data_IF_575222343569
#
_entry.id   IF_575222343569
#
_cell.length_a   1.000
_cell.length_b   1.000
_cell.length_c   1.000
_cell.angle_alpha   90.00
_cell.angle_beta   90.00
_cell.angle_gamma   90.00
#
_symmetry.space_group_name_H-M   'P 1'
#
loop_
_entity.id
_entity.type
_entity.pdbx_description
1 polymer ?
#
# COMPACT_ATOMS: atom_id res chain seq x y z
N UNK A 1 -13.77 -11.81 43.06
CA UNK A 1 -13.43 -11.92 41.77
C UNK A 1 -13.04 -10.16 41.39
N UNK A 2 -12.34 -11.08 40.19
CA UNK A 2 -11.33 -9.38 39.63
C UNK A 2 -11.74 -8.71 38.66
N UNK A 3 -11.75 -7.66 39.03
CA UNK A 3 -12.06 -6.14 37.79
C UNK A 3 -11.41 -6.37 36.76
N UNK A 4 -11.85 -6.49 35.43
CA UNK A 4 -11.26 -6.63 34.36
C UNK A 4 -10.46 -5.64 33.69
N UNK A 5 -9.37 -5.98 33.20
CA UNK A 5 -8.17 -5.07 32.72
C UNK A 5 -8.65 -3.87 31.81
N UNK A 6 -9.55 -3.47 31.86
CA UNK A 6 -9.87 -2.53 30.56
C UNK A 6 -9.68 -1.35 30.55
N UNK A 7 -8.65 -0.74 31.82
CA UNK A 7 -7.97 0.54 31.94
C UNK A 7 -6.89 0.63 31.24
N UNK A 8 -6.08 -0.76 30.83
CA UNK A 8 -4.82 -0.79 30.08
C UNK A 8 -5.09 -0.76 28.61
N UNK A 9 -6.02 -1.52 28.32
CA UNK A 9 -6.74 -1.07 26.90
C UNK A 9 -7.05 0.19 25.88
N UNK A 10 -7.76 0.54 27.06
CA UNK A 10 -8.12 1.97 26.89
C UNK A 10 -7.15 3.10 26.51
N UNK A 11 -6.48 3.31 27.47
CA UNK A 11 -4.88 3.51 26.75
C UNK A 11 -4.25 3.40 25.85
N UNK A 12 -4.05 2.08 25.06
CA UNK A 12 -3.42 2.47 23.96
C UNK A 12 -4.60 2.15 22.78
N UNK A 13 -5.48 2.48 23.27
CA UNK A 13 -6.79 2.64 22.00
C UNK A 13 -6.30 4.15 21.76
N UNK A 14 -6.49 4.88 22.81
CA UNK A 14 -6.22 6.54 23.14
C UNK A 14 -4.77 6.74 22.17
N UNK A 15 -3.65 6.38 22.70
CA UNK A 15 -2.50 6.68 21.77
C UNK A 15 -2.60 6.04 20.40
N UNK A 16 -3.18 5.14 20.03
CA UNK A 16 -3.21 4.99 19.00
C UNK A 16 -4.12 6.05 18.01
N UNK A 17 -4.96 6.29 18.73
CA UNK A 17 -5.75 7.42 17.61
C UNK A 17 -4.86 8.73 17.44
N UNK A 18 -4.60 8.91 18.86
CA UNK A 18 -3.61 10.51 18.65
C UNK A 18 -2.18 10.58 17.95
N UNK A 19 -1.72 9.42 17.53
CA UNK A 19 -0.40 9.16 17.07
C UNK A 19 -0.60 9.20 15.95
N UNK A 20 -1.62 8.49 15.13
CA UNK A 20 -2.19 8.11 13.72
C UNK A 20 -2.98 8.92 12.82
N UNK A 21 -3.92 9.45 13.84
CA UNK A 21 -5.13 10.11 12.59
C UNK A 21 -5.01 11.90 13.16
N UNK A 22 -4.83 12.40 14.31
CA UNK A 22 -4.55 13.47 14.47
C UNK A 22 -3.33 14.27 14.49
N UNK A 23 -2.10 13.34 14.07
CA UNK A 23 -0.92 14.27 13.60
C UNK A 23 -1.03 13.86 12.50
N UNK A 24 -1.72 13.15 11.28
CA UNK A 24 -1.96 13.47 9.73
C UNK A 24 -2.60 14.62 8.97
N UNK A 25 -3.85 15.22 9.89
CA UNK A 25 -4.56 15.92 9.54
C UNK A 25 -3.54 17.04 8.90
N UNK A 26 -3.61 17.55 7.66
CA UNK A 26 -3.08 18.67 6.52
C UNK A 26 -3.12 20.16 7.74
N UNK A 27 -2.10 20.52 8.06
CA UNK A 27 -2.08 21.86 8.74
C UNK A 27 -3.04 23.21 8.62
N UNK A 28 -3.15 23.36 7.20
CA UNK A 28 -4.14 23.38 6.16
C UNK A 28 -5.58 23.23 6.59
N UNK A 29 -6.31 22.32 7.06
CA UNK A 29 -8.07 21.58 7.42
C UNK A 29 -7.91 22.03 8.78
N UNK A 30 -9.04 22.73 8.03
CA UNK A 30 -10.58 23.24 9.09
C UNK A 30 -10.88 21.76 10.00
N UNK A 31 -11.45 21.89 11.51
CA UNK A 31 -12.24 20.88 11.82
C UNK A 31 -13.14 21.35 12.50
N UNK A 32 -14.61 20.97 12.60
CA UNK A 32 -15.57 20.99 13.13
C UNK A 32 -16.17 19.77 13.86
N UNK A 33 -16.41 20.52 15.09
CA UNK A 33 -17.22 18.99 16.40
C UNK A 33 -18.55 18.83 16.49
N UNK A 34 -19.29 18.46 16.11
CA UNK A 34 -20.65 18.21 15.82
C UNK A 34 -21.63 17.38 16.91
N UNK A 35 -22.09 17.26 18.07
CA UNK A 35 -23.28 16.69 18.79
C UNK A 35 -24.42 16.94 18.58
N UNK A 36 -24.86 15.06 17.64
CA UNK A 36 -26.15 15.10 17.86
C UNK A 36 -27.12 14.63 19.21
N UNK A 37 -27.73 15.39 19.93
CA UNK A 37 -28.49 15.83 21.06
C UNK A 37 -29.76 15.05 20.72
N UNK A 38 -29.90 13.93 21.09
CA UNK A 38 -31.42 12.82 21.10
C UNK A 38 -31.37 12.67 19.48
N UNK A 39 -31.75 11.46 19.24
CA UNK A 39 -32.08 10.28 18.00
C UNK A 39 -33.03 9.85 18.85
N UNK A 40 -34.45 9.83 17.98
CA UNK A 40 -35.57 8.81 18.67
C UNK A 40 -35.27 7.24 17.88
N UNK A 41 -35.90 6.49 18.38
CA UNK A 41 -36.18 5.15 18.19
C UNK A 41 -35.99 4.95 16.71
N UNK A 42 -36.15 5.50 15.61
CA UNK A 42 -36.39 5.33 14.24
C UNK A 42 -34.71 6.13 13.98
N UNK A 43 -33.29 5.98 14.23
CA UNK A 43 -32.37 6.74 14.39
C UNK A 43 -31.46 6.54 13.12
N UNK A 44 -31.54 4.91 12.53
CA UNK A 44 -30.12 4.34 11.81
C UNK A 44 -29.94 4.78 10.71
N UNK A 45 -31.13 4.95 9.60
CA UNK A 45 -31.09 5.42 8.60
C UNK A 45 -31.06 6.48 8.49
N UNK A 46 -31.36 7.23 9.47
CA UNK A 46 -30.91 8.92 9.13
C UNK A 46 -29.36 9.09 9.16
N UNK A 47 -28.61 8.54 9.90
CA UNK A 47 -26.97 8.78 10.47
C UNK A 47 -26.60 8.43 9.18
N UNK A 48 -26.70 7.52 8.17
CA UNK A 48 -25.83 6.58 7.30
C UNK A 48 -26.31 8.10 6.18
N UNK A 49 -27.57 8.35 5.90
CA UNK A 49 -27.84 9.44 5.11
C UNK A 49 -27.20 10.89 5.42
N UNK A 50 -27.01 11.36 6.42
CA UNK A 50 -26.19 12.52 7.39
C UNK A 50 -24.88 12.43 6.44
N UNK A 51 -23.80 11.17 7.29
CA UNK A 51 -22.75 10.77 6.90
C UNK A 51 -22.47 11.19 5.64
N UNK A 52 -23.39 10.72 5.07
CA UNK A 52 -23.01 10.52 3.00
C UNK A 52 -23.32 11.98 2.44
N UNK A 53 -24.26 13.09 3.18
CA UNK A 53 -24.37 14.25 3.05
C UNK A 53 -23.85 14.78 3.32
N UNK A 54 -23.09 14.90 4.51
CA UNK A 54 -21.82 15.76 4.66
C UNK A 54 -20.44 15.48 4.20
N UNK A 55 -20.14 14.21 3.86
CA UNK A 55 -19.21 13.72 2.80
C UNK A 55 -18.94 14.06 2.08
N UNK A 56 -20.09 14.30 1.33
CA UNK A 56 -20.44 14.46 -0.49
C UNK A 56 -20.24 16.26 -0.72
N UNK A 57 -20.61 17.03 0.63
CA UNK A 57 -20.08 18.22 0.82
C UNK A 57 -19.03 19.13 0.15
N UNK A 58 -19.12 19.96 -0.58
CA UNK A 58 -18.06 20.46 -1.63
C UNK A 58 -16.64 21.31 -0.21
N UNK A 59 -15.48 20.39 -0.41
CA UNK A 59 -14.56 20.98 0.44
C UNK A 59 -14.14 19.94 1.48
N UNK A 60 -15.45 19.34 1.94
CA UNK A 60 -15.26 18.45 3.11
C UNK A 60 -13.81 17.74 2.72
N UNK A 61 -13.17 17.25 3.41
CA UNK A 61 -11.78 16.33 3.03
C UNK A 61 -12.28 14.71 3.66
N UNK A 62 -12.90 14.41 4.85
CA UNK A 62 -13.32 13.42 5.49
C UNK A 62 -14.08 13.41 6.55
N UNK A 63 -15.18 12.71 7.18
CA UNK A 63 -16.10 13.07 8.11
C UNK A 63 -15.83 11.59 9.27
N UNK A 64 -15.73 11.56 10.64
CA UNK A 64 -15.60 10.76 11.50
C UNK A 64 -17.33 10.89 12.29
N UNK A 65 -18.11 9.94 12.06
CA UNK A 65 -18.88 10.04 12.97
C UNK A 65 -18.73 8.72 13.87
N UNK A 66 -19.25 8.93 14.79
CA UNK A 66 -19.04 8.25 16.48
C UNK A 66 -20.76 8.21 17.25
N UNK A 67 -21.37 7.01 17.15
CA UNK A 67 -22.29 6.63 18.14
C UNK A 67 -22.13 7.34 19.59
N UNK A 68 -23.01 8.09 20.51
CA UNK A 68 -22.60 8.54 21.66
C UNK A 68 -23.24 7.61 22.65
N UNK A 69 -23.62 7.30 23.82
CA UNK A 69 -24.58 7.11 25.01
C UNK A 69 -24.14 8.07 26.17
N UNK A 70 -25.47 8.79 26.53
CA UNK A 70 -24.88 9.43 27.70
C UNK A 70 -25.97 9.04 28.81
N UNK A 71 -25.52 7.92 29.64
CA UNK A 71 -26.23 8.06 31.21
C UNK A 71 -26.03 9.40 31.54
N UNK A 72 -27.33 9.83 32.30
CA UNK A 72 -27.28 10.96 32.51
C UNK A 72 -27.08 10.78 34.14
N UNK A 73 -25.84 10.72 34.65
CA UNK A 73 -25.04 11.09 35.79
C UNK A 73 -25.86 12.49 36.46
N UNK A 74 -27.33 12.61 36.57
CA UNK A 74 -28.10 13.10 37.67
C UNK A 74 -27.32 12.28 38.82
N UNK A 75 -26.65 13.20 39.55
CA UNK A 75 -26.42 13.15 41.01
C UNK A 75 -27.73 13.46 41.58
N UNK A 76 -28.75 12.45 41.56
CA UNK A 76 -29.74 12.49 42.61
C UNK A 76 -29.26 11.12 43.85
N UNK A 77 -28.82 11.48 45.09
CA UNK A 77 -29.16 11.26 46.22
C UNK A 77 -30.18 9.63 45.91
N UNK A 78 -28.99 8.57 46.30
CA UNK A 78 -30.14 7.49 46.05
C UNK A 78 -30.71 7.33 47.54
N UNK A 79 -32.31 7.65 47.69
CA UNK A 79 -32.44 6.80 48.57
C UNK A 79 -33.53 5.83 48.10
N UNK A 80 -33.57 4.42 49.02
CA UNK A 80 -33.12 3.46 48.93
C UNK A 80 -35.28 2.63 48.21
N UNK A 81 -35.71 3.23 48.14
CA UNK A 81 -37.48 2.47 47.54
C UNK A 81 -37.38 3.72 46.12
N UNK A 82 -37.07 3.27 45.02
CA UNK A 82 -38.19 3.42 43.91
C UNK A 82 -37.34 2.55 42.78
N UNK A 83 -38.59 1.41 43.19
CA UNK A 83 -38.81 0.86 41.63
C UNK A 83 -38.13 1.50 40.45
N UNK A 84 -37.31 0.35 39.40
CA UNK A 84 -37.47 -0.66 38.03
C UNK A 84 -37.87 0.61 37.10
N UNK A 85 -37.74 1.84 37.15
CA UNK A 85 -37.59 2.90 36.02
C UNK A 85 -36.18 1.95 35.12
N UNK A 86 -36.85 1.66 34.09
CA UNK A 86 -35.99 1.46 32.77
C UNK A 86 -35.43 3.37 32.64
N UNK A 87 -33.96 3.07 32.75
CA UNK A 87 -32.76 3.86 32.50
C UNK A 87 -33.27 4.16 30.87
N UNK A 88 -33.58 5.42 30.20
CA UNK A 88 -33.53 5.56 29.13
C UNK A 88 -32.45 6.03 28.66
N UNK A 89 -31.58 4.91 28.16
CA UNK A 89 -30.69 6.10 27.64
C UNK A 89 -30.75 7.12 26.29
N UNK A 90 -30.25 8.01 26.14
CA UNK A 90 -30.15 9.01 25.49
C UNK A 90 -28.82 8.65 24.30
N UNK A 91 -29.71 8.01 22.99
CA UNK A 91 -28.69 7.67 22.23
C UNK A 91 -28.74 8.91 21.21
N UNK A 92 -27.31 9.36 21.27
CA UNK A 92 -26.55 10.51 20.09
C UNK A 92 -25.55 9.94 19.04
N UNK A 93 -25.23 11.21 18.19
CA UNK A 93 -24.16 10.90 17.32
C UNK A 93 -23.33 12.28 17.27
N UNK A 94 -21.79 12.09 17.49
CA UNK A 94 -21.16 12.77 16.99
C UNK A 94 -20.38 13.02 16.33
N UNK A 95 -20.00 13.96 15.51
CA UNK A 95 -19.64 13.97 13.99
C UNK A 95 -18.08 14.74 14.22
N UNK A 96 -16.96 14.51 13.77
CA UNK A 96 -15.55 15.25 13.39
C UNK A 96 -15.64 15.11 11.86
N UNK A 97 -16.32 17.39 11.55
CA UNK A 97 -15.72 16.27 10.01
C UNK A 97 -14.23 18.10 9.63
N UNK A 98 -13.53 17.23 9.01
CA UNK A 98 -12.26 17.50 8.53
C UNK A 98 -12.26 18.62 6.80
N UNK A 99 -12.52 19.57 6.89
CA UNK A 99 -12.39 20.76 5.80
C UNK A 99 -11.88 21.37 5.25
N UNK A 100 -11.60 21.84 3.89
CA UNK A 100 -10.13 22.70 3.52
C UNK A 100 -10.28 24.53 4.20
N UNK A 101 -11.61 24.83 4.00
CA UNK A 101 -12.31 25.99 4.27
C UNK A 101 -13.25 25.87 5.39
N UNK A 102 -13.05 27.65 5.84
CA UNK A 102 -13.87 27.48 7.10
C UNK A 102 -15.91 27.56 6.54
N UNK A 103 -15.61 28.40 5.01
CA UNK A 103 -16.42 28.76 4.41
C UNK A 103 -18.04 27.50 4.37
N UNK A 104 -17.24 26.39 4.88
CA UNK A 104 -18.04 25.20 3.95
C UNK A 104 -18.59 24.91 5.79
N UNK A 105 -18.72 25.85 6.78
CA UNK A 105 -19.44 25.19 8.05
C UNK A 105 -20.92 25.73 8.07
N UNK A 106 -21.40 26.47 7.14
CA UNK A 106 -22.88 26.92 7.05
C UNK A 106 -23.38 26.07 6.19
N UNK A 107 -22.99 25.20 5.35
CA UNK A 107 -23.23 24.20 4.44
C UNK A 107 -23.74 22.80 5.56
N UNK A 108 -22.43 22.56 6.28
CA UNK A 108 -22.75 21.28 7.47
C UNK A 108 -23.61 21.76 8.43
N UNK A 109 -24.27 23.19 8.49
CA UNK A 109 -25.05 23.56 9.86
C UNK A 109 -26.26 23.47 9.11
N UNK A 110 -26.49 23.55 7.81
CA UNK A 110 -27.68 23.09 6.76
C UNK A 110 -28.33 22.08 6.91
N UNK A 111 -27.09 21.23 5.95
CA UNK A 111 -27.75 19.59 5.93
C UNK A 111 -27.87 18.84 6.98
N UNK A 112 -27.44 19.29 8.25
CA UNK A 112 -27.51 18.91 10.29
C UNK A 112 -29.12 19.12 10.41
N UNK A 113 -29.34 20.91 9.95
CA UNK A 113 -30.67 20.95 10.78
C UNK A 113 -31.52 20.89 9.59
N UNK A 114 -31.48 20.60 8.50
CA UNK A 114 -32.56 20.22 7.56
C UNK A 114 -32.58 18.27 7.60
N UNK A 115 -31.87 17.53 8.69
CA UNK A 115 -32.12 16.27 8.93
C UNK A 115 -32.97 16.34 10.17
N UNK A 116 -33.77 17.42 10.72
CA UNK A 116 -34.24 17.47 11.90
C UNK A 116 -33.50 17.33 13.20
N UNK A 117 -32.21 17.43 13.33
CA UNK A 117 -31.56 17.21 14.52
C UNK A 117 -31.13 18.14 15.58
N UNK A 118 -31.72 18.59 16.30
CA UNK A 118 -30.62 19.61 17.85
C UNK A 118 -29.26 18.93 18.06
N UNK A 119 -28.44 19.99 17.19
CA UNK A 119 -27.33 19.57 17.74
C UNK A 119 -26.62 20.44 17.62
N UNK A 120 -25.31 20.87 18.17
CA UNK A 120 -24.55 21.52 19.02
C UNK A 120 -23.53 21.41 18.09
N UNK A 121 -22.70 22.16 17.20
CA UNK A 121 -21.70 22.66 16.45
C UNK A 121 -20.55 23.46 17.00
N UNK A 122 -19.53 23.27 17.10
CA UNK A 122 -17.73 23.76 17.78
C UNK A 122 -17.37 23.96 16.60
N UNK A 123 -16.83 24.82 16.07
CA UNK A 123 -16.11 25.34 15.14
C UNK A 123 -14.50 25.19 15.97
N UNK A 124 -13.33 24.56 15.52
CA UNK A 124 -12.25 24.07 16.21
C UNK A 124 -10.92 25.18 15.73
N UNK A 125 -11.04 25.11 14.32
CA UNK A 125 -9.94 26.18 13.56
C UNK A 125 -9.30 25.34 12.86
N UNK A 126 -8.14 26.03 12.41
CA UNK A 126 -6.91 25.29 11.73
C UNK A 126 -5.91 24.83 12.62
N UNK A 127 -5.25 23.59 12.26
CA UNK A 127 -4.08 23.25 13.02
C UNK A 127 -2.94 24.25 12.76
N UNK A 128 -2.31 25.15 13.56
CA UNK A 128 -1.45 25.60 14.13
C UNK A 128 -1.62 27.14 14.59
N UNK A 129 -2.89 27.90 14.20
CA UNK A 129 -3.10 29.68 14.11
C UNK A 129 -3.49 29.72 15.46
N UNK A 130 -3.79 28.48 16.50
CA UNK A 130 -4.93 28.47 18.09
C UNK A 130 -4.32 27.41 18.40
N UNK A 131 -3.02 26.88 19.07
CA UNK A 131 -3.01 25.43 19.56
C UNK A 131 -3.55 25.21 20.61
N UNK A 132 -3.62 26.19 21.47
CA UNK A 132 -4.79 25.87 22.64
C UNK A 132 -6.80 25.90 21.93
N UNK A 133 -6.95 25.97 21.27
CA UNK A 133 -7.83 25.62 21.05
C UNK A 133 -8.32 24.45 20.14
N UNK A 134 -6.87 23.89 19.34
CA UNK A 134 -6.89 22.60 18.55
C UNK A 134 -6.30 21.65 20.09
N UNK A 135 -5.77 22.15 21.24
CA UNK A 135 -5.42 20.83 22.44
C UNK A 135 -6.80 20.99 23.23
N UNK A 136 -7.46 21.36 23.17
CA UNK A 136 -8.63 21.73 23.73
C UNK A 136 -9.82 20.82 23.38
N UNK A 137 -9.68 20.86 21.80
CA UNK A 137 -10.28 20.26 21.02
C UNK A 137 -10.42 18.88 20.15
N UNK A 138 -8.82 18.35 20.65
CA UNK A 138 -8.30 17.53 21.00
C UNK A 138 -8.74 16.73 22.02
N UNK A 139 -8.61 17.15 23.46
CA UNK A 139 -8.83 16.94 24.00
C UNK A 139 -10.64 16.29 24.31
N UNK A 140 -11.67 17.02 23.89
CA UNK A 140 -13.06 17.23 23.65
C UNK A 140 -13.22 16.26 22.59
N UNK A 141 -12.61 15.42 21.41
CA UNK A 141 -12.27 14.27 21.25
C UNK A 141 -12.01 13.28 21.51
N UNK A 142 -10.85 13.21 22.53
CA UNK A 142 -10.31 12.15 23.27
C UNK A 142 -11.50 12.11 24.51
N UNK A 143 -12.19 12.99 25.06
CA UNK A 143 -12.97 12.66 26.19
C UNK A 143 -14.28 11.95 25.81
N UNK A 144 -14.72 12.46 24.10
CA UNK A 144 -15.85 11.62 23.67
C UNK A 144 -15.66 10.37 23.55
N UNK A 145 -14.30 10.08 22.58
CA UNK A 145 -14.10 8.79 22.08
C UNK A 145 -13.74 7.61 23.72
N UNK A 146 -13.45 8.16 24.88
CA UNK A 146 -13.43 7.85 25.91
C UNK A 146 -14.38 7.22 26.75
N UNK A 147 -15.65 8.47 26.86
CA UNK A 147 -16.69 8.12 27.29
C UNK A 147 -17.37 6.78 26.58
N UNK A 148 -16.94 7.13 25.25
CA UNK A 148 -17.91 5.97 24.44
C UNK A 148 -17.27 4.49 24.40
N UNK A 149 -15.69 4.28 25.23
CA UNK A 149 -14.93 2.91 25.00
C UNK A 149 -15.13 3.07 26.69
N UNK A 150 -15.46 3.82 27.38
CA UNK A 150 -16.09 3.54 28.89
C UNK A 150 -17.50 2.51 28.87
N UNK A 151 -18.11 3.32 28.03
CA UNK A 151 -19.45 2.97 27.71
C UNK A 151 -19.80 1.52 27.68
N UNK A 152 -18.28 1.17 26.32
CA UNK A 152 -18.42 -0.65 25.88
C UNK A 152 -17.79 -1.42 26.68
N UNK A 153 -17.00 -1.11 27.63
CA UNK A 153 -16.56 -2.11 28.60
C UNK A 153 -17.46 -2.38 29.67
N UNK A 154 -18.45 -1.37 29.66
CA UNK A 154 -19.69 -2.18 30.68
C UNK A 154 -21.00 -2.88 29.61
N UNK A 155 -20.94 -3.39 28.87
CA UNK A 155 -21.37 -4.21 27.84
C UNK A 155 -22.54 -4.11 27.22
N UNK A 156 -22.33 -2.77 26.57
CA UNK A 156 -23.58 -1.73 26.83
C UNK A 156 -23.59 -1.90 25.09
N UNK A 157 -22.47 -3.23 24.62
CA UNK A 157 -22.38 -3.24 23.02
C UNK A 157 -22.47 -3.83 22.48
N UNK A 158 -23.47 -5.36 23.13
CA UNK A 158 -23.96 -6.15 22.29
C UNK A 158 -25.61 -5.66 21.64
N UNK A 159 -26.13 -4.66 21.94
CA UNK A 159 -26.94 -4.13 21.71
C UNK A 159 -27.24 -3.25 20.42
N UNK A 160 -26.01 -3.18 19.82
CA UNK A 160 -25.71 -2.03 18.08
C UNK A 160 -25.66 -3.39 17.56
N UNK A 161 -26.17 -3.51 16.55
CA UNK A 161 -26.09 -4.23 15.55
C UNK A 161 -25.73 -3.42 14.35
N UNK A 162 -24.74 -2.56 14.68
CA UNK A 162 -24.39 -1.44 13.91
C UNK A 162 -22.78 -1.37 14.38
N UNK A 163 -22.03 -0.65 13.56
CA UNK A 163 -20.43 -0.02 13.71
C UNK A 163 -20.65 1.27 14.27
N UNK A 164 -19.60 0.96 15.27
CA UNK A 164 -20.24 2.26 16.14
C UNK A 164 -19.46 3.94 15.96
N UNK A 165 -18.35 3.19 15.03
CA UNK A 165 -17.42 4.46 14.41
C UNK A 165 -17.86 4.43 12.83
N UNK A 166 -17.89 5.40 12.18
CA UNK A 166 -17.91 5.22 10.57
C UNK A 166 -16.79 6.67 10.14
N UNK A 167 -15.45 5.86 9.58
CA UNK A 167 -15.34 7.20 8.78
C UNK A 167 -15.97 7.35 6.90
N UNK A 168 -15.78 8.54 6.70
CA UNK A 168 -16.72 8.57 5.64
C UNK A 168 -15.52 9.43 4.78
N UNK A 169 -15.26 9.47 3.65
CA UNK A 169 -14.37 9.83 2.51
C UNK A 169 -15.07 9.80 0.90
N UNK A 170 -14.75 10.88 0.33
CA UNK A 170 -14.75 11.18 -1.06
C UNK A 170 -14.01 11.54 -1.84
N UNK A 171 -12.47 11.14 -0.98
CA UNK A 171 -11.45 11.80 -1.51
C UNK A 171 -10.45 10.34 -1.73
N UNK A 172 -10.02 10.16 -2.93
CA UNK A 172 -9.26 9.12 -3.46
C UNK A 172 -7.51 9.35 -2.68
N UNK A 173 -7.27 10.81 -2.61
CA UNK A 173 -5.74 11.11 -1.90
C UNK A 173 -5.83 10.81 -0.50
N UNK A 174 -6.95 10.29 0.19
CA UNK A 174 -6.08 10.53 1.72
C UNK A 174 -6.43 8.46 2.04
N UNK A 175 -6.71 7.57 1.10
CA UNK A 175 -7.48 6.96 1.13
C UNK A 175 -5.99 5.59 1.98
N UNK A 176 -5.02 6.06 1.32
CA UNK A 176 -3.95 5.08 2.41
C UNK A 176 -3.71 5.80 3.50
N UNK A 177 -3.90 6.68 3.91
CA UNK A 177 -3.64 7.52 5.29
C UNK A 177 -5.28 6.98 6.08
N UNK A 178 -6.21 6.56 5.74
CA UNK A 178 -7.25 6.05 6.27
C UNK A 178 -7.14 4.78 6.38
N UNK A 179 -7.01 4.29 5.45
CA UNK A 179 -5.94 2.80 5.25
C UNK A 179 -5.39 2.59 6.36
N UNK A 180 -4.28 3.15 6.73
CA UNK A 180 -3.20 3.45 8.02
C UNK A 180 -3.84 3.36 9.39
N UNK A 181 -5.04 4.86 8.90
CA UNK A 181 -5.97 4.57 10.45
C UNK A 181 -6.43 3.50 10.65
N UNK A 182 -7.30 2.97 9.75
CA UNK A 182 -8.27 1.86 10.11
C UNK A 182 -7.27 0.43 10.37
N UNK A 183 -6.34 0.24 10.04
CA UNK A 183 -5.45 -0.39 10.19
C UNK A 183 -4.97 -0.74 12.05
N UNK A 184 -4.41 1.13 12.43
CA UNK A 184 -4.17 1.08 13.75
C UNK A 184 -5.44 1.11 14.76
N UNK A 185 -6.54 1.26 14.25
CA UNK A 185 -7.81 0.99 14.64
C UNK A 185 -8.37 -0.59 14.93
N UNK A 186 -7.88 -1.47 13.81
CA UNK A 186 -8.03 -2.92 14.41
C UNK A 186 -7.50 -3.22 15.52
N UNK A 187 -5.92 -2.92 15.40
CA UNK A 187 -4.83 -3.50 16.41
C UNK A 187 -5.45 -3.01 17.60
N UNK A 188 -6.20 -2.40 18.13
CA UNK A 188 -6.87 -2.04 19.46
C UNK A 188 -7.95 -2.57 19.64
N UNK A 189 -8.80 -3.29 18.47
CA UNK A 189 -10.24 -3.50 18.91
C UNK A 189 -11.27 -2.96 18.81
N UNK A 190 -11.36 -1.61 17.93
CA UNK A 190 -11.71 -1.11 17.56
C UNK A 190 -13.04 -1.51 16.23
N UNK A 191 -14.52 -1.30 16.80
CA UNK A 191 -15.12 -1.95 15.54
C UNK A 191 -15.51 -0.44 14.76
N UNK A 192 -15.32 -0.51 13.68
CA UNK A 192 -15.09 0.81 12.65
C UNK A 192 -15.17 0.13 11.55
N UNK A 193 -15.93 0.74 10.51
CA UNK A 193 -16.86 1.15 9.17
C UNK A 193 -16.08 1.84 8.28
N UNK A 194 -15.60 1.79 7.26
CA UNK A 194 -15.31 2.78 6.41
C UNK A 194 -15.98 3.19 5.05
N UNK A 195 -16.58 3.77 4.95
CA UNK A 195 -17.36 4.06 3.78
C UNK A 195 -16.45 5.03 2.50
N UNK A 196 -15.82 4.73 2.06
CA UNK A 196 -15.43 5.18 0.97
C UNK A 196 -16.26 5.56 0.18
N UNK A 197 -16.69 6.72 -0.80
CA UNK A 197 -17.63 6.71 -1.70
C UNK A 197 -17.02 6.50 -2.90
N UNK A 198 -16.11 5.79 -3.16
CA UNK A 198 -16.10 5.60 -4.22
C UNK A 198 -17.87 4.79 -4.72
N UNK A 199 -17.94 4.92 -6.51
CA UNK A 199 -19.42 4.89 -6.78
C UNK A 199 -18.97 3.32 -6.35
N UNK A 200 -20.62 2.71 -5.63
CA UNK A 200 -20.89 1.57 -5.50
C UNK A 200 -20.78 0.35 -6.52
N UNK A 201 -20.31 -0.47 -6.55
CA UNK A 201 -19.86 -1.40 -7.31
C UNK A 201 -19.61 -1.28 -8.92
N UNK A 202 -18.47 -1.62 -9.12
CA UNK A 202 -18.15 -1.76 -10.61
C UNK A 202 -19.02 -1.80 -11.77
N UNK A 203 -19.81 -2.60 -11.55
CA UNK A 203 -21.12 -2.73 -12.22
C UNK A 203 -22.00 -1.62 -12.34
N UNK A 204 -22.71 -1.01 -11.44
CA UNK A 204 -22.97 0.45 -11.49
C UNK A 204 -22.26 1.74 -11.93
N UNK A 205 -20.59 1.56 -12.05
CA UNK A 205 -19.92 2.26 -12.86
C UNK A 205 -19.93 1.92 -14.48
N UNK A 206 -20.04 0.88 -14.78
CA UNK A 206 -19.96 -0.12 -16.16
C UNK A 206 -21.15 0.23 -16.91
N UNK A 207 -22.67 0.19 -16.33
CA UNK A 207 -24.12 0.40 -16.49
C UNK A 207 -23.80 1.75 -16.58
N UNK A 208 -23.49 2.93 -15.87
CA UNK A 208 -23.96 4.43 -15.93
C UNK A 208 -22.34 5.44 -16.83
N UNK A 209 -21.88 4.56 -17.13
CA UNK A 209 -20.62 5.37 -17.94
C UNK A 209 -21.05 5.14 -19.61
N UNK A 210 -21.63 6.56 -19.44
CA UNK A 210 -21.09 6.96 -21.02
C UNK A 210 -19.15 7.49 -21.09
N UNK A 211 -19.17 7.10 -22.32
CA UNK A 211 -17.80 6.66 -22.25
C UNK A 211 -16.70 8.05 -22.64
N UNK A 212 -16.29 8.58 -20.96
CA UNK A 212 -15.61 9.78 -20.89
C UNK A 212 -14.31 9.90 -20.28
N UNK A 213 -13.60 8.69 -19.96
CA UNK A 213 -11.97 9.07 -20.52
C UNK A 213 -11.38 8.00 -20.79
N UNK A 214 -10.96 7.94 -22.30
CA UNK A 214 -10.76 6.88 -23.49
C UNK A 214 -9.13 6.92 -22.92
N UNK A 215 -8.53 7.50 -22.07
CA UNK A 215 -6.94 7.34 -21.30
C UNK A 215 -7.25 6.00 -20.29
N UNK A 216 -8.16 6.03 -19.55
CA UNK A 216 -8.39 4.97 -18.56
C UNK A 216 -8.42 3.81 -19.40
N UNK A 217 -9.39 3.63 -20.68
CA UNK A 217 -9.84 2.40 -21.60
C UNK A 217 -8.31 2.11 -22.56
N UNK A 218 -7.59 3.40 -22.41
CA UNK A 218 -6.82 2.54 -23.27
C UNK A 218 -5.06 1.97 -22.22
N UNK A 219 -5.64 2.59 -21.18
CA UNK A 219 -4.80 2.03 -19.87
C UNK A 219 -5.44 0.64 -19.91
N UNK A 220 -6.29 0.28 -19.57
CA UNK A 220 -7.25 -1.05 -19.43
C UNK A 220 -6.79 -2.05 -20.51
N UNK A 221 -6.90 -1.77 -22.36
CA UNK A 221 -6.77 -2.18 -23.16
C UNK A 221 -4.99 -2.74 -23.02
N UNK A 222 -4.61 -1.82 -22.89
CA UNK A 222 -2.51 -2.38 -22.09
C UNK A 222 -2.88 -3.04 -21.40
N UNK A 223 -3.24 -3.38 -20.14
CA UNK A 223 -3.15 -4.23 -19.08
C UNK A 223 -3.48 -5.44 -19.60
N UNK A 224 -4.56 -5.48 -20.04
CA UNK A 224 -5.16 -7.00 -21.01
C UNK A 224 -4.39 -7.22 -21.94
N UNK A 225 -3.86 -6.54 -22.67
CA UNK A 225 -2.50 -7.14 -24.02
C UNK A 225 -1.33 -7.58 -23.07
N UNK A 226 -0.98 -6.84 -22.02
CA UNK A 226 0.01 -7.29 -21.43
C UNK A 226 0.24 -8.40 -20.68
N UNK A 227 -1.03 -8.53 -20.03
CA UNK A 227 -1.00 -10.14 -19.31
C UNK A 227 -1.55 -10.85 -20.06
N UNK A 228 -2.04 -11.09 -21.47
CA UNK A 228 -2.43 -11.70 -22.38
C UNK A 228 -0.58 -12.76 -22.75
N UNK A 229 0.11 -11.53 -23.47
CA UNK A 229 1.45 -11.77 -24.00
C UNK A 229 2.23 -12.32 -22.84
N UNK A 230 1.97 -12.24 -21.29
CA UNK A 230 2.22 -12.50 -20.48
C UNK A 230 4.03 -11.62 -20.36
N UNK A 231 3.51 -10.38 -20.56
CA UNK A 231 4.55 -9.30 -19.83
C UNK A 231 4.27 -8.67 -18.55
N UNK A 232 5.50 -8.06 -18.23
CA UNK A 232 5.51 -7.26 -17.13
C UNK A 232 6.30 -5.95 -17.35
N UNK A 233 6.26 -5.12 -16.12
CA UNK A 233 7.33 -4.12 -16.08
C UNK A 233 8.48 -3.88 -15.34
N UNK A 234 9.28 -3.25 -15.56
CA UNK A 234 10.23 -2.67 -14.47
C UNK A 234 11.18 -1.04 -14.74
N UNK A 235 11.11 -0.53 -14.27
CA UNK A 235 11.91 0.43 -14.46
C UNK A 235 12.05 1.21 -15.56
N UNK A 236 10.58 1.28 -16.73
CA UNK A 236 10.33 1.80 -17.42
C UNK A 236 11.01 0.91 -18.81
N UNK A 237 10.99 -0.77 -18.51
CA UNK A 237 11.53 -1.80 -19.41
C UNK A 237 10.09 -2.74 -19.49
N UNK A 238 10.06 -3.47 -20.80
CA UNK A 238 9.40 -4.37 -20.65
C UNK A 238 10.10 -5.47 -20.47
N UNK A 239 9.44 -6.46 -19.78
CA UNK A 239 10.22 -8.01 -19.92
C UNK A 239 8.87 -8.21 -20.62
N UNK A 240 9.07 -9.92 -20.96
CA UNK A 240 8.25 -10.80 -21.49
C UNK A 240 8.64 -12.20 -20.50
N UNK A 241 7.81 -13.50 -19.88
CA UNK A 241 7.97 -14.31 -19.30
C UNK A 241 8.78 -15.36 -20.39
N UNK A 242 9.76 -15.96 -19.71
CA UNK A 242 11.13 -16.76 -20.74
C UNK A 242 10.11 -17.92 -21.18
N UNK A 243 10.49 -18.43 -22.34
CA UNK A 243 9.83 -19.75 -23.03
C UNK A 243 9.87 -20.73 -21.74
N UNK A 244 9.06 -21.55 -21.21
CA UNK A 244 9.40 -23.00 -20.11
C UNK A 244 9.57 -22.15 -18.75
N UNK A 245 9.76 -20.97 -18.57
CA UNK A 245 9.44 -20.81 -16.86
C UNK A 245 8.45 -20.81 -16.68
N UNK A 246 7.82 -20.62 -15.40
CA UNK A 246 7.01 -20.55 -14.75
C UNK A 246 7.39 -18.94 -14.22
N UNK A 247 8.45 -18.85 -13.69
CA UNK A 247 7.84 -17.31 -13.09
C UNK A 247 9.20 -16.54 -14.09
N UNK A 248 10.16 -16.85 -14.60
CA UNK A 248 11.32 -15.86 -14.81
C UNK A 248 10.51 -14.99 -16.34
N UNK A 249 11.50 -13.78 -16.13
CA UNK A 249 11.30 -12.86 -17.18
C UNK A 249 12.47 -12.29 -17.85
N UNK A 250 12.53 -11.84 -18.82
CA UNK A 250 13.52 -11.28 -19.82
C UNK A 250 12.80 -9.88 -20.05
N UNK A 251 14.21 -9.21 -20.20
CA UNK A 251 14.55 -7.83 -20.98
C UNK A 251 13.80 -7.89 -22.41
N UNK A 252 12.72 -7.01 -22.38
CA UNK A 252 12.72 -7.22 -23.74
C UNK A 252 12.98 -5.80 -24.91
N UNK A 253 12.76 -4.47 -23.89
CA UNK A 253 12.83 -3.18 -24.48
C UNK A 253 12.60 -2.49 -23.50
N UNK A 254 12.61 -1.27 -23.74
CA UNK A 254 12.45 -0.30 -23.18
C UNK A 254 10.51 0.33 -23.55
N UNK A 255 9.66 0.53 -22.36
CA UNK A 255 8.21 1.25 -22.48
C UNK A 255 7.91 1.91 -24.14
N UNK A 256 8.60 2.95 -24.38
CA UNK A 256 8.23 3.73 -25.33
C UNK A 256 8.47 2.62 -26.76
N UNK A 257 9.64 2.00 -26.91
CA UNK A 257 9.71 0.68 -28.13
C UNK A 257 8.50 -0.15 -28.27
N UNK A 258 8.04 -0.79 -26.83
CA UNK A 258 6.63 -1.65 -26.55
C UNK A 258 5.68 -1.25 -26.99
N UNK A 259 5.01 0.46 -26.38
CA UNK A 259 4.02 0.71 -26.78
C UNK A 259 4.02 1.01 -27.99
N UNK A 260 5.01 1.50 -28.89
CA UNK A 260 4.99 1.87 -30.33
C UNK A 260 4.75 0.35 -31.11
N UNK A 261 5.15 -0.55 -30.43
CA UNK A 261 4.86 -2.16 -31.28
C UNK A 261 3.41 -2.51 -31.62
N UNK A 262 2.77 -2.07 -30.08
CA UNK A 262 1.67 -2.48 -29.78
C UNK A 262 0.64 -2.48 -30.73
N UNK A 263 0.88 -0.70 -31.18
CA UNK A 263 0.02 -0.19 -31.86
C UNK A 263 -0.24 -0.11 -32.96
N UNK A 264 0.37 -0.60 -34.06
CA UNK A 264 0.21 -1.43 -34.93
C UNK A 264 -0.94 -2.68 -34.99
N UNK A 265 -1.23 -3.27 -34.02
CA UNK A 265 -1.59 -4.20 -33.89
C UNK A 265 -3.54 -4.05 -33.58
N UNK A 266 -4.10 -4.11 -34.72
CA UNK A 266 -5.71 -3.11 -35.09
C UNK A 266 -6.56 -3.05 -34.13
N UNK A 267 -6.90 -4.34 -32.94
CA UNK A 267 -7.61 -4.67 -32.63
C UNK A 267 -7.42 -3.47 -30.72
N UNK A 268 -6.43 -2.95 -30.65
CA UNK A 268 -6.19 -1.98 -29.43
C UNK A 268 -5.20 -0.60 -29.66
N UNK A 269 -4.94 -0.43 -30.93
CA UNK A 269 -4.58 0.75 -31.73
C UNK A 269 -5.57 1.52 -31.69
N UNK A 270 -6.59 1.68 -31.65
CA UNK A 270 -7.36 3.23 -31.64
C UNK A 270 -7.81 3.70 -29.95
N UNK A 271 -7.59 2.92 -28.86
CA UNK A 271 -7.53 2.89 -27.76
C UNK A 271 -6.31 3.27 -27.70
N UNK A 272 -4.85 3.05 -28.06
CA UNK A 272 -3.67 3.08 -27.39
C UNK A 272 -2.93 4.38 -27.91
N UNK A 273 -3.13 4.42 -29.34
CA UNK A 273 -2.69 5.65 -30.07
C UNK A 273 -2.82 7.31 -29.90
N UNK A 274 -4.08 7.29 -29.42
CA UNK A 274 -4.20 8.78 -28.87
C UNK A 274 -3.25 8.86 -27.27
N UNK A 275 -3.61 8.21 -26.39
CA UNK A 275 -2.78 7.82 -25.21
C UNK A 275 -1.49 7.63 -24.99
N UNK A 276 -0.74 7.36 -26.28
CA UNK A 276 0.63 6.39 -26.12
C UNK A 276 1.64 7.41 -25.15
N UNK A 277 2.09 8.46 -24.83
CA UNK A 277 3.12 8.84 -24.10
C UNK A 277 2.60 9.24 -22.86
N UNK A 278 0.98 9.42 -22.63
CA UNK A 278 0.64 8.93 -21.10
C UNK A 278 0.96 7.89 -21.10
N UNK A 279 0.43 6.58 -21.72
CA UNK A 279 0.70 5.13 -21.09
C UNK A 279 2.61 5.39 -21.10
N UNK A 280 3.32 5.35 -21.94
CA UNK A 280 5.10 4.96 -21.71
C UNK A 280 5.52 6.14 -20.32
N UNK A 281 4.84 7.16 -19.72
CA UNK A 281 4.89 7.71 -18.62
C UNK A 281 4.53 6.68 -17.56
N UNK A 282 3.11 6.59 -17.59
CA UNK A 282 2.30 5.36 -16.29
C UNK A 282 3.62 3.98 -16.48
N UNK A 283 4.27 3.64 -17.24
CA UNK A 283 5.07 2.34 -17.23
C UNK A 283 6.65 2.55 -16.88
N UNK A 284 6.45 3.60 -16.98
CA UNK A 284 7.62 4.06 -16.60
C UNK A 284 7.78 4.81 -14.68
N UNK A 285 6.92 5.09 -14.45
CA UNK A 285 6.73 5.42 -12.79
C UNK A 285 6.70 4.93 -12.43
N UNK A 286 7.73 4.14 -11.44
CA UNK A 286 7.70 3.30 -10.10
C UNK A 286 7.01 3.09 -9.48
N UNK A 287 6.11 4.46 -8.71
CA UNK A 287 5.18 4.33 -7.86
C UNK A 287 3.87 4.20 -8.42
N UNK A 288 3.63 3.77 -9.82
CA UNK A 288 2.26 3.62 -10.41
C UNK A 288 1.60 2.35 -9.79
N UNK A 289 0.56 3.14 -8.56
CA UNK A 289 -0.20 1.90 -8.62
C UNK A 289 -0.88 1.46 -9.43
N UNK A 290 -1.66 2.00 -10.59
CA UNK A 290 -2.38 0.97 -11.64
C UNK A 290 -1.32 0.23 -12.37
N UNK A 291 -0.16 0.39 -12.78
CA UNK A 291 0.54 -0.83 -13.59
C UNK A 291 1.85 -1.38 -12.46
N UNK A 292 1.48 -2.37 -11.66
CA UNK A 292 2.39 -2.82 -10.41
C UNK A 292 4.12 -3.30 -11.48
N UNK A 293 4.84 -2.73 -10.96
CA UNK A 293 6.10 -2.95 -11.15
C UNK A 293 6.75 -4.27 -10.92
N UNK A 294 7.31 -5.09 -11.64
CA UNK A 294 7.95 -6.14 -11.18
C UNK A 294 8.83 -6.09 -10.09
N UNK A 295 9.05 -7.24 -9.28
CA UNK A 295 10.08 -7.27 -8.51
C UNK A 295 10.98 -7.96 -8.87
N UNK A 296 11.86 -7.91 -8.30
CA UNK A 296 13.30 -9.00 -8.95
C UNK A 296 13.86 -9.90 -7.52
N UNK A 297 13.72 -11.01 -7.44
CA UNK A 297 14.48 -11.88 -6.51
C UNK A 297 16.17 -12.16 -7.12
N UNK A 298 16.89 -11.66 -6.15
CA UNK A 298 18.67 -11.82 -6.69
C UNK A 298 19.16 -13.20 -6.42
N UNK A 299 18.40 -13.67 -5.21
CA UNK A 299 18.90 -15.20 -4.29
C UNK A 299 18.21 -16.49 -5.09
N UNK A 300 17.19 -16.39 -6.38
CA UNK A 300 16.47 -17.68 -6.82
C UNK A 300 17.22 -17.20 -8.46
N UNK A 301 17.83 -18.53 -9.00
CA UNK A 301 17.60 -19.00 -9.96
C UNK A 301 16.51 -20.19 -10.24
N UNK A 302 15.46 -20.19 -11.64
CA UNK A 302 14.32 -21.15 -11.76
C UNK A 302 15.40 -21.79 -13.09
N UNK A 303 14.98 -23.27 -12.45
CA UNK A 303 15.40 -24.75 -13.40
C UNK A 303 14.12 -24.96 -13.93
N UNK A 304 14.51 -26.09 -15.42
CA UNK A 304 12.86 -26.57 -15.89
C UNK A 304 12.02 -27.47 -14.55
N UNK A 305 11.03 -27.89 -14.78
CA UNK A 305 10.33 -28.73 -13.53
C UNK A 305 9.92 -28.46 -12.43
N UNK A 306 9.95 -26.52 -11.98
CA UNK A 306 9.61 -26.47 -10.97
C UNK A 306 10.76 -26.42 -10.04
N UNK A 307 12.08 -26.43 -10.37
CA UNK A 307 13.35 -26.38 -9.21
C UNK A 307 13.73 -24.93 -9.37
N UNK A 308 14.32 -24.54 -8.42
CA UNK A 308 14.65 -23.17 -7.95
C UNK A 308 15.91 -23.58 -7.04
N UNK A 309 16.80 -22.73 -8.05
CA UNK A 309 18.34 -22.84 -6.86
C UNK A 309 18.47 -21.51 -6.24
N UNK A 310 18.71 -21.91 -4.95
CA UNK A 310 18.72 -20.71 -4.05
C UNK A 310 19.91 -20.42 -3.77
N UNK A 311 21.17 -18.84 -4.19
CA UNK A 311 22.30 -18.58 -4.36
C UNK A 311 22.74 -18.61 -2.72
N UNK A 312 21.96 -18.22 -1.85
CA UNK A 312 22.55 -17.96 -0.30
C UNK A 312 22.85 -19.12 0.55
N UNK A 313 21.86 -19.97 0.14
CA UNK A 313 22.03 -21.48 0.90
C UNK A 313 22.72 -22.33 -0.01
N UNK A 314 23.23 -21.89 -1.29
CA UNK A 314 23.34 -22.76 -2.22
C UNK A 314 23.10 -24.16 -2.33
N UNK A 315 22.04 -24.59 -2.27
CA UNK A 315 20.82 -25.36 -2.63
C UNK A 315 19.62 -25.89 -3.07
N UNK A 316 19.26 -26.54 -3.87
CA UNK A 316 18.06 -26.77 -4.63
C UNK A 316 16.47 -26.28 -3.37
N UNK A 317 15.63 -25.68 -3.74
CA UNK A 317 14.51 -25.83 -3.01
C UNK A 317 13.26 -25.71 -3.92
N UNK A 318 12.23 -26.12 -3.67
CA UNK A 318 10.99 -25.90 -3.25
C UNK A 318 10.48 -24.82 -4.38
N UNK A 319 9.47 -24.41 -4.31
CA UNK A 319 9.09 -23.07 -5.36
C UNK A 319 8.89 -22.32 -4.12
N UNK A 320 9.38 -21.10 -4.45
CA UNK A 320 9.35 -19.99 -3.06
C UNK A 320 8.19 -18.90 -3.11
N UNK A 321 7.39 -19.50 -4.92
CA UNK A 321 6.66 -18.39 -4.81
C UNK A 321 5.30 -19.02 -5.07
N UNK A 322 4.28 -18.31 -5.12
CA UNK A 322 2.60 -18.69 -4.81
C UNK A 322 2.34 -18.17 -6.37
N UNK A 323 1.23 -18.89 -7.46
CA UNK A 323 0.73 -18.85 -8.44
C UNK A 323 0.40 -16.60 -8.58
N UNK A 324 -0.22 -16.50 -7.54
CA UNK A 324 -0.46 -14.84 -7.16
C UNK A 324 0.46 -14.19 -7.87
N UNK A 325 2.11 -14.96 -7.41
CA UNK A 325 2.86 -13.88 -7.99
C UNK A 325 3.47 -13.66 -9.25
N UNK A 326 2.99 -14.70 -9.91
CA UNK A 326 3.16 -14.57 -11.66
C UNK A 326 3.03 -13.07 -12.05
N UNK A 327 4.30 -12.87 -12.62
CA UNK A 327 3.78 -11.14 -12.85
C UNK A 327 4.29 -10.03 -12.21
N UNK A 328 4.92 -10.29 -10.60
CA UNK A 328 5.17 -9.56 -9.94
C UNK A 328 6.31 -9.72 -9.30
N UNK A 329 6.34 -10.70 -9.12
CA UNK A 329 8.08 -11.41 -8.70
C UNK A 329 8.54 -12.32 -10.05
N UNK A 330 10.27 -11.39 -10.49
CA UNK A 330 10.82 -12.76 -10.99
C UNK A 330 11.62 -13.29 -10.29
N UNK A 331 12.39 -14.13 -10.43
CA UNK A 331 13.52 -14.80 -10.20
C UNK A 331 14.83 -14.46 -11.15
N UNK A 332 16.00 -14.37 -10.49
CA UNK A 332 17.02 -13.28 -11.27
C UNK A 332 17.22 -13.86 -12.43
N UNK A 333 17.53 -15.44 -13.04
CA UNK A 333 17.40 -16.08 -14.40
C UNK A 333 16.48 -17.12 -14.69
N UNK A 334 16.00 -17.72 -15.57
CA UNK A 334 15.85 -18.78 -16.16
C UNK A 334 17.14 -19.54 -16.92
N UNK A 335 17.82 -20.89 -16.01
CA UNK A 335 18.63 -21.47 -16.62
C UNK A 335 17.82 -22.72 -17.04
N UNK A 336 18.07 -22.98 -18.57
CA UNK A 336 17.30 -24.62 -19.02
C UNK A 336 18.69 -24.82 -18.91
N UNK A 337 18.77 -25.95 -17.75
CA UNK A 337 19.97 -26.90 -17.85
C UNK A 337 19.03 -28.19 -18.26
N UNK A 338 20.09 -29.08 -19.20
CA UNK A 338 19.19 -30.29 -19.74
C UNK A 338 19.88 -31.26 -18.12
N UNK A 339 18.35 -32.12 -17.84
CA UNK A 339 18.57 -32.66 -16.85
C UNK A 339 19.31 -33.89 -16.31
N UNK A 340 20.43 -33.76 -17.84
CA UNK A 340 21.58 -34.84 -17.85
C UNK A 340 22.70 -34.51 -17.57
N UNK A 341 23.12 -32.86 -17.42
CA UNK A 341 24.19 -32.36 -17.32
C UNK A 341 24.82 -32.48 -16.07
N UNK A 342 25.99 -33.61 -15.83
CA UNK A 342 26.61 -33.54 -14.58
C UNK A 342 27.29 -32.71 -14.85
N UNK A 343 27.01 -31.07 -14.00
CA UNK A 343 27.61 -30.13 -13.64
C UNK A 343 28.91 -30.62 -13.04
N UNK A 344 30.00 -31.21 -13.77
CA UNK A 344 31.46 -30.98 -12.42
C UNK A 344 31.92 -29.55 -12.41
N UNK A 345 31.97 -29.27 -11.55
CA UNK A 345 32.78 -28.22 -11.20
C UNK A 345 33.99 -27.51 -11.63
N UNK A 346 34.70 -28.97 -12.45
CA UNK A 346 36.04 -29.51 -12.88
C UNK A 346 36.48 -28.06 -13.83
N UNK A 347 36.01 -27.39 -14.61
CA UNK A 347 36.52 -26.29 -16.03
C UNK A 347 36.70 -24.96 -14.92
N UNK A 348 35.73 -24.74 -13.90
CA UNK A 348 35.85 -23.44 -13.45
C UNK A 348 36.51 -23.25 -12.23
N UNK A 349 36.60 -24.48 -11.44
CA UNK A 349 37.35 -24.63 -10.57
C UNK A 349 38.81 -25.25 -10.42
N UNK A 350 39.54 -25.82 -11.78
CA UNK A 350 40.67 -25.67 -11.92
C UNK A 350 40.87 -23.92 -12.56
N UNK A 351 39.87 -23.14 -13.92
CA UNK A 351 40.52 -22.32 -13.95
C UNK A 351 40.62 -21.35 -12.84
N UNK A 352 40.17 -21.12 -11.12
CA UNK A 352 40.01 -20.33 -10.15
C UNK A 352 41.68 -21.17 -9.69
N UNK A 353 41.69 -22.27 -9.39
CA UNK A 353 43.12 -22.86 -8.98
C UNK A 353 44.32 -22.25 -9.59
N UNK A 354 44.17 -22.51 -10.91
CA UNK A 354 45.20 -21.59 -12.25
C UNK A 354 45.68 -20.51 -12.29
N UNK A 355 44.22 -19.61 -11.90
CA UNK A 355 44.60 -18.04 -11.90
C UNK A 355 44.99 -17.36 -10.36
N UNK A 356 45.01 -18.31 -9.36
CA UNK A 356 45.09 -17.95 -7.92
C UNK A 356 45.92 -18.61 -7.09
N UNK A 357 47.28 -18.97 -7.61
CA UNK A 357 47.87 -20.02 -6.88
C UNK A 357 48.04 -19.79 -5.35
N UNK A 358 48.13 -18.44 -5.19
CA UNK A 358 47.72 -18.12 -3.57
C UNK A 358 46.54 -18.34 -2.84
N UNK A 359 46.29 -19.40 -1.48
CA UNK A 359 44.88 -19.09 -0.52
C UNK A 359 44.57 -18.22 -0.98
N UNK A 360 44.96 -17.27 0.14
CA UNK A 360 44.49 -15.95 0.50
C UNK A 360 43.96 -14.63 -0.71
N UNK A 361 44.70 -14.53 -2.00
CA UNK A 361 44.36 -14.34 -3.26
C UNK A 361 42.83 -14.89 -3.78
N UNK A 362 43.07 -16.21 -3.77
CA UNK A 362 42.12 -17.36 -3.95
C UNK A 362 40.76 -17.22 -3.10
N UNK A 363 40.99 -16.74 -2.00
CA UNK A 363 39.53 -16.58 -1.01
C UNK A 363 39.27 -15.48 -1.61
N UNK A 364 40.16 -14.37 -1.34
CA UNK A 364 39.50 -12.97 -1.49
C UNK A 364 39.17 -12.93 -2.89
N UNK A 365 39.22 -13.61 -3.83
CA UNK A 365 38.54 -13.39 -5.25
C UNK A 365 37.02 -13.91 -4.89
N UNK A 366 36.79 -15.70 -4.78
CA UNK A 366 35.90 -16.53 -4.30
C UNK A 366 35.08 -15.26 -3.93
N UNK A 367 35.09 -14.71 -2.29
CA UNK A 367 34.02 -14.16 -1.55
C UNK A 367 33.63 -13.21 -2.59
N UNK A 368 34.56 -11.68 -2.95
CA UNK A 368 34.07 -10.99 -3.89
C UNK A 368 33.42 -11.54 -4.84
N UNK A 369 33.93 -12.41 -5.67
CA UNK A 369 32.89 -12.85 -6.67
C UNK A 369 31.79 -13.15 -6.71
N UNK A 370 31.60 -13.92 -5.32
CA UNK A 370 30.18 -15.10 -5.08
C UNK A 370 29.65 -13.21 -4.62
N UNK A 371 30.17 -12.07 -3.70
CA UNK A 371 28.98 -10.34 -3.28
C UNK A 371 28.42 -10.12 -5.02
N UNK A 372 29.63 -10.28 -6.07
CA UNK A 372 28.77 -9.73 -7.16
C UNK A 372 27.75 -10.92 -7.99
N UNK A 373 27.46 -11.89 -7.76
CA UNK A 373 26.74 -12.76 -8.20
C UNK A 373 25.44 -12.79 -6.82
N UNK A 374 25.47 -12.57 -5.89
CA UNK A 374 24.77 -12.13 -4.87
C UNK A 374 23.81 -11.04 -5.06
N UNK A 375 24.40 -9.95 -5.56
CA UNK A 375 24.13 -8.18 -5.67
C UNK A 375 23.76 -8.40 -7.20
N UNK A 376 22.46 -7.90 -7.12
CA UNK A 376 21.64 -7.08 -8.72
C UNK A 376 22.07 -5.53 -9.11
N UNK A 377 23.00 -5.21 -7.89
CA UNK A 377 23.13 -3.40 -8.05
C UNK A 377 24.57 -3.63 -6.66
N UNK A 378 25.68 -3.55 -7.21
CA UNK A 378 27.00 -3.37 -6.02
C UNK A 378 26.23 -1.84 -4.73
N UNK A 379 26.91 -1.60 -3.93
CA UNK A 379 26.27 -0.23 -3.51
C UNK A 379 27.44 1.23 -3.82
N UNK A 380 26.72 2.27 -3.65
CA UNK A 380 27.59 2.81 -3.98
C UNK A 380 29.00 3.27 -3.29
N UNK A 381 30.45 3.47 -4.11
CA UNK A 381 31.36 3.41 -3.18
C UNK A 381 32.10 1.92 -2.91
N UNK A 382 31.51 0.71 -3.06
CA UNK A 382 32.05 -0.89 -2.60
C UNK A 382 33.15 -0.78 -3.72
N UNK A 383 34.40 -1.36 -3.44
CA UNK A 383 35.45 -1.86 -4.02
C UNK A 383 35.27 -2.76 -5.24
N UNK A 384 35.77 -2.97 -6.19
CA UNK A 384 35.34 -3.48 -7.75
C UNK A 384 36.36 -4.41 -7.48
N UNK A 385 35.17 -5.67 -8.49
CA UNK A 385 36.30 -7.14 -8.61
C UNK A 385 36.86 -6.39 -9.81
N UNK A 386 38.34 -6.07 -9.85
CA UNK A 386 39.20 -5.91 -10.70
C UNK A 386 39.97 -7.40 -10.87
N UNK A 387 40.26 -7.82 -12.25
CA UNK A 387 41.39 -8.75 -12.93
C UNK A 387 42.61 -8.24 -13.59
N UNK A 388 43.32 -8.07 -13.18
CA UNK A 388 44.62 -7.85 -13.98
C UNK A 388 45.51 -8.81 -14.16
N UNK A 389 46.22 -8.81 -14.73
CA UNK A 389 47.21 -10.51 -16.21
C UNK A 389 46.90 -10.11 -17.59
N UNK A 390 48.15 -10.89 -18.10
CA UNK A 390 48.57 -10.94 -19.29
C UNK A 390 47.22 -11.12 -20.47
N UNK A 391 47.61 -10.79 -21.62
CA UNK A 391 46.62 -10.70 -23.04
C UNK A 391 46.38 -12.48 -22.48
N UNK A 392 45.42 -12.59 -23.14
CA UNK A 392 44.37 -14.21 -22.80
C UNK A 392 44.89 -15.04 -21.58
N UNK A 393 44.73 -14.21 -20.85
CA UNK A 393 44.89 -15.09 -19.58
C UNK A 393 43.60 -15.76 -19.24
N UNK A 394 42.35 -15.91 -19.94
CA UNK A 394 40.99 -15.94 -19.39
C UNK A 394 40.58 -15.73 -18.80
N UNK A 395 40.53 -13.37 -18.32
CA UNK A 395 39.97 -13.33 -17.73
C UNK A 395 38.84 -12.62 -17.99
N UNK A 396 38.05 -12.90 -19.34
CA UNK A 396 37.12 -12.80 -19.95
C UNK A 396 35.89 -14.16 -19.18
N UNK A 397 36.40 -15.09 -19.09
CA UNK A 397 35.74 -16.43 -18.68
C UNK A 397 35.11 -15.89 -17.24
N UNK A 398 35.61 -15.18 -15.95
CA UNK A 398 35.74 -15.21 -15.15
C UNK A 398 34.04 -13.68 -15.13
N UNK A 399 34.66 -12.99 -16.26
CA UNK A 399 33.44 -12.34 -16.55
C UNK A 399 32.07 -12.40 -17.04
N UNK A 400 32.19 -13.35 -17.97
CA UNK A 400 31.28 -14.02 -18.74
C UNK A 400 30.14 -15.01 -17.92
N UNK A 401 31.15 -15.29 -16.69
CA UNK A 401 29.76 -15.99 -16.11
C UNK A 401 29.23 -15.14 -15.25
N UNK A 402 29.66 -13.81 -14.98
CA UNK A 402 29.16 -12.45 -13.89
C UNK A 402 28.16 -12.22 -15.38
N UNK A 403 28.37 -11.80 -16.38
CA UNK A 403 27.38 -11.28 -17.13
C UNK A 403 26.46 -11.86 -18.01
N UNK A 404 26.73 -13.65 -17.78
CA UNK A 404 25.63 -14.50 -18.11
C UNK A 404 24.64 -14.39 -17.02
N UNK A 405 24.39 -14.38 -15.50
CA UNK A 405 23.69 -14.42 -14.83
C UNK A 405 23.08 -12.64 -14.64
N UNK A 406 23.51 -11.74 -15.41
CA UNK A 406 22.96 -10.52 -15.54
C UNK A 406 22.70 -10.09 -16.71
N UNK A 407 22.19 -10.84 -17.71
CA UNK A 407 21.61 -10.37 -18.98
C UNK A 407 20.49 -9.56 -18.32
N UNK A 408 20.07 -9.14 -17.48
CA UNK A 408 19.09 -8.19 -17.28
C UNK A 408 19.76 -6.67 -17.35
N UNK A 409 20.22 -6.13 -18.17
CA UNK A 409 20.73 -4.22 -18.36
C UNK A 409 19.91 -4.11 -17.11
N UNK A 410 21.16 -3.81 -15.91
CA UNK A 410 20.73 -3.16 -14.76
C UNK A 410 22.00 -3.10 -14.14
N UNK A 411 22.91 -2.07 -14.83
CA UNK A 411 23.78 -1.25 -14.30
C UNK A 411 24.33 -0.92 -15.10
N UNK A 412 24.29 0.53 -15.40
CA UNK A 412 25.72 1.41 -16.05
C UNK A 412 27.01 1.14 -15.51
N UNK A 413 26.97 0.61 -14.51
CA UNK A 413 28.58 0.71 -13.55
C UNK A 413 29.05 -1.11 -14.44
N UNK A 414 28.02 -2.06 -14.86
CA UNK A 414 28.85 -2.92 -15.75
C UNK A 414 29.11 -2.69 -17.48
N UNK A 415 28.33 -1.41 -17.72
CA UNK A 415 28.58 -1.56 -19.27
C UNK A 415 29.96 -0.43 -19.31
N UNK A 416 30.83 -1.80 -19.69
CA UNK A 416 32.51 -0.51 -20.50
C UNK A 416 33.01 0.15 -19.95
N UNK A 417 32.82 0.94 -18.73
CA UNK A 417 33.85 1.71 -17.89
C UNK A 417 34.64 1.42 -16.79
N UNK A 418 34.31 -0.16 -16.37
CA UNK A 418 35.16 -0.60 -15.15
C UNK A 418 35.58 -2.02 -14.71
N UNK A 419 35.67 -2.21 -15.91
CA UNK A 419 36.90 -3.98 -15.84
C UNK A 419 37.70 -2.89 -16.85
N UNK A 420 38.97 -2.33 -16.26
CA UNK A 420 40.22 -1.87 -16.56
C UNK A 420 40.92 -3.15 -16.70
N UNK A 421 40.52 -3.35 -18.07
CA UNK A 421 41.72 -4.79 -18.18
C UNK A 421 42.81 -3.88 -18.99
N UNK A 422 44.05 -3.31 -17.92
CA UNK A 422 45.36 -3.19 -17.96
C UNK A 422 46.06 -3.74 -18.77
N UNK A 423 46.49 -2.82 -19.84
CA UNK A 423 47.26 -3.74 -21.14
C UNK A 423 48.44 -4.14 -20.31
#
# INVERSE_FOLDING_TARGET
>A
MARPAHGLENKKVIAALESNIILNIPRSCHILSVRLISLGGESLPLRKDIDIKIGKTPGVEFVISCLTGSENNAKKKKTEEDTREERKIKKGVAYFVVMKQKSIEDEIRRVIAGAGFKSKITYIGPRGENRKATDISLSRLKTTMKDYNNAFGNGLAEEFDQPVCEIVTFRSQYYEDIRCWAQALRTVNVNFVIICGAPSSLEEVLKNRTPTNAACLALESLKTAMNEAKHAVFRGNVYRRVPGAAFAYEKMGPANTYVRSIVVLPDIRDDIYPHSEALIRLLKDTGCNSIRQLAFDADIIELPGEKFFKLSSQCLTKCPYKTSDVGKISPRIFINVPERVNVSGGPFAEAIHNSFPEIKEKMRFIIKFYQCLLAFQLPPKTKKLTLVGHKNSGKTTFVNVVRGLHTLNLSPHFQKKKFLVCR
#
